data_IF_560654968184
#
_entry.id   IF_560654968184
#
_cell.length_a   1.000
_cell.length_b   1.000
_cell.length_c   1.000
_cell.angle_alpha   90.00
_cell.angle_beta   90.00
_cell.angle_gamma   90.00
#
_symmetry.space_group_name_H-M   'P 1'
#
loop_
_entity.id
_entity.type
_entity.pdbx_description
1 polymer ?
#
# COMPACT_ATOMS: atom_id res chain seq x y z
N UNK A 1 -3.01 -9.59 -9.61
CA UNK A 1 -2.38 -8.63 -8.00
C UNK A 1 -4.00 -8.63 -7.59
N UNK A 2 -5.11 -8.28 -7.96
CA UNK A 2 -6.80 -8.15 -7.29
C UNK A 2 -7.08 -8.82 -6.81
N UNK A 3 -7.58 -10.40 -7.51
CA UNK A 3 -8.23 -11.11 -7.42
C UNK A 3 -7.56 -12.59 -6.38
N UNK A 4 -6.29 -12.00 -6.58
CA UNK A 4 -5.57 -13.37 -5.82
C UNK A 4 -4.69 -12.90 -4.79
N UNK A 5 -4.49 -11.60 -4.45
CA UNK A 5 -4.39 -10.96 -2.98
C UNK A 5 -5.22 -10.40 -2.49
N UNK A 6 -6.39 -9.17 -2.74
CA UNK A 6 -6.62 -9.27 -2.02
C UNK A 6 -8.03 -10.11 -1.16
N UNK A 7 -8.53 -10.92 -2.15
CA UNK A 7 -9.16 -11.69 -1.83
C UNK A 7 -9.08 -13.14 -0.74
N UNK A 8 -7.21 -13.28 -0.52
CA UNK A 8 -6.81 -14.65 -0.20
C UNK A 8 -7.43 -13.95 1.79
N UNK A 9 -7.88 -14.93 2.46
CA UNK A 9 -8.35 -14.71 3.98
C UNK A 9 -7.26 -14.27 4.82
N UNK A 10 -5.72 -14.62 4.68
CA UNK A 10 -4.94 -14.33 5.13
C UNK A 10 -4.66 -12.87 5.11
N UNK A 11 -4.73 -12.76 3.64
CA UNK A 11 -4.33 -10.73 3.82
C UNK A 11 -5.75 -10.39 4.07
N UNK A 12 -6.82 -10.82 4.22
CA UNK A 12 -7.85 -10.14 4.27
C UNK A 12 -8.02 -10.05 6.10
N UNK A 13 -7.37 -11.20 6.70
CA UNK A 13 -7.25 -10.58 8.27
C UNK A 13 -6.47 -10.06 8.76
N UNK A 14 -5.04 -9.97 8.03
CA UNK A 14 -3.76 -8.68 7.95
C UNK A 14 -4.60 -7.76 7.91
N UNK A 15 -5.15 -7.29 7.06
CA UNK A 15 -5.71 -6.12 6.35
C UNK A 15 -6.53 -5.20 7.67
N UNK A 16 -7.04 -6.06 8.16
CA UNK A 16 -8.11 -5.41 8.80
C UNK A 16 -7.73 -4.06 10.17
N UNK A 17 -6.43 -4.34 10.40
CA UNK A 17 -5.88 -3.12 10.98
C UNK A 17 -5.56 -1.51 10.43
N UNK A 18 -5.31 -1.78 9.32
CA UNK A 18 -4.63 -0.51 8.21
C UNK A 18 -5.58 -0.06 7.88
N UNK A 19 -5.79 1.09 6.97
CA UNK A 19 -6.78 1.76 6.14
C UNK A 19 -5.96 1.77 4.63
N UNK A 20 -6.78 1.21 3.73
CA UNK A 20 -6.34 0.83 2.92
C UNK A 20 -7.07 1.32 1.51
N UNK A 21 -7.06 2.37 0.50
CA UNK A 21 -7.34 3.56 -0.04
C UNK A 21 -7.26 2.56 -1.66
N UNK A 22 -8.03 1.79 -2.60
CA UNK A 22 -7.72 2.10 -3.67
C UNK A 22 -8.07 2.78 -4.74
N UNK A 23 -7.13 3.08 -5.40
CA UNK A 23 -7.02 4.34 -6.82
C UNK A 23 -6.79 3.57 -8.07
N UNK A 24 -7.98 4.00 -8.91
CA UNK A 24 -7.54 4.19 -10.11
C UNK A 24 -7.49 5.27 -11.02
N UNK A 25 -5.78 4.72 -11.76
CA UNK A 25 -5.57 6.63 -12.28
C UNK A 25 -6.44 6.70 -13.78
N UNK A 26 -6.34 5.58 -14.31
CA UNK A 26 -6.83 5.72 -15.23
C UNK A 26 -8.90 5.88 -15.90
N UNK A 27 -9.44 5.46 -14.71
CA UNK A 27 -10.75 5.58 -14.43
C UNK A 27 -11.42 6.40 -13.65
N UNK A 28 -10.59 7.52 -12.30
CA UNK A 28 -10.61 8.61 -11.61
C UNK A 28 -9.85 10.23 -11.87
N UNK A 29 -10.61 11.19 -11.84
CA UNK A 29 -9.73 12.38 -11.80
C UNK A 29 -8.73 12.68 -10.54
N UNK A 30 -9.34 12.24 -9.31
CA UNK A 30 -8.50 12.13 -8.04
C UNK A 30 -7.55 11.13 -8.32
N UNK A 31 -7.93 10.35 -9.23
CA UNK A 31 -6.81 8.88 -9.29
C UNK A 31 -5.21 9.22 -10.00
N UNK A 32 -5.79 9.96 -11.31
CA UNK A 32 -5.26 10.51 -11.87
C UNK A 32 -4.27 11.61 -11.38
N UNK A 33 -4.83 12.63 -10.65
CA UNK A 33 -4.02 13.62 -9.58
C UNK A 33 -3.36 13.02 -8.30
N UNK A 34 -4.19 12.21 -7.92
CA UNK A 34 -2.87 11.05 -6.63
C UNK A 34 -1.83 10.96 -7.47
N UNK A 35 -2.04 9.75 -8.54
CA UNK A 35 -0.94 9.55 -9.17
C UNK A 35 0.25 10.49 -10.06
N UNK A 36 0.23 11.77 -10.35
CA UNK A 36 0.74 12.79 -10.84
C UNK A 36 1.62 13.34 -9.24
N UNK A 37 0.61 13.07 -8.22
CA UNK A 37 1.41 13.78 -6.97
C UNK A 37 2.66 12.92 -5.89
N UNK A 38 2.25 11.58 -6.14
CA UNK A 38 3.04 10.51 -6.15
C UNK A 38 3.92 10.01 -7.22
N UNK A 39 4.06 10.64 -8.18
CA UNK A 39 5.29 10.46 -9.60
C UNK A 39 4.99 8.36 -9.63
N UNK A 40 3.72 8.14 -9.70
CA UNK A 40 3.87 6.58 -9.98
C UNK A 40 4.21 7.02 -11.43
N UNK A 41 5.09 5.96 -11.77
CA UNK A 41 5.73 5.85 -13.12
C UNK A 41 5.31 4.40 -13.95
N UNK A 42 4.48 3.44 -13.00
CA UNK A 42 4.09 2.05 -13.09
C UNK A 42 3.21 1.27 -12.57
N UNK A 43 2.44 0.32 -13.30
CA UNK A 43 1.35 -0.63 -11.95
C UNK A 43 2.23 -1.60 -12.04
N UNK A 44 1.46 -2.69 -10.90
CA UNK A 44 0.91 -1.71 -9.46
C UNK A 44 1.80 -1.15 -8.99
N UNK A 45 1.40 0.01 -8.23
CA UNK A 45 2.11 0.01 -7.03
C UNK A 45 1.39 0.56 -5.76
N UNK A 46 2.12 0.05 -4.87
CA UNK A 46 1.62 0.40 -3.57
C UNK A 46 2.36 1.53 -2.79
N UNK A 47 1.81 2.69 -2.47
CA UNK A 47 2.67 3.71 -1.69
C UNK A 47 2.02 3.76 -0.14
N UNK A 48 3.15 3.80 0.90
CA UNK A 48 2.50 4.04 2.52
C UNK A 48 2.99 5.27 2.38
N UNK A 49 1.53 6.04 3.09
CA UNK A 49 2.03 7.19 3.56
C UNK A 49 2.08 6.95 5.60
N UNK A 50 2.81 8.03 5.90
CA UNK A 50 2.23 8.68 7.43
C UNK A 50 1.58 9.49 7.82
N UNK A 51 0.56 9.84 9.03
CA UNK A 51 -0.42 10.24 9.23
C UNK A 51 -0.40 11.86 8.60
N UNK A 52 0.54 12.47 8.18
CA UNK A 52 0.74 13.98 7.27
C UNK A 52 0.78 13.70 5.90
N UNK A 53 0.34 12.64 5.42
CA UNK A 53 0.43 12.40 3.87
C UNK A 53 2.16 12.63 3.25
N UNK A 54 2.82 12.12 4.02
CA UNK A 54 4.36 11.49 3.53
C UNK A 54 4.45 10.33 3.08
N UNK A 55 5.26 10.34 1.92
CA UNK A 55 5.45 8.93 1.50
C UNK A 55 6.76 8.41 2.29
N UNK A 56 6.40 7.06 3.16
CA UNK A 56 7.26 6.57 3.17
C UNK A 56 8.15 5.48 2.84
N UNK A 57 7.32 4.72 2.10
CA UNK A 57 7.60 3.58 1.58
C UNK A 57 7.11 3.20 0.09
N UNK A 58 7.71 2.53 -1.10
CA UNK A 58 6.82 2.27 -2.11
C UNK A 58 6.97 0.89 -2.40
N UNK A 59 6.53 0.02 -3.05
CA UNK A 59 6.44 -1.12 -3.24
C UNK A 59 5.87 -1.30 -5.14
N UNK A 60 6.80 -1.89 -5.57
CA UNK A 60 6.57 -1.82 -7.14
C UNK A 60 6.39 -3.06 -7.49
N UNK A 61 5.69 -3.10 -8.47
CA UNK A 61 5.51 -4.83 -9.24
C UNK A 61 4.44 -5.82 -8.43
N UNK A 62 4.06 -6.99 -9.18
CA UNK A 62 3.21 -7.76 -8.48
C UNK A 62 3.80 -8.39 -7.54
N UNK A 63 2.84 -8.98 -6.40
CA UNK A 63 3.37 -10.02 -5.57
C UNK A 63 2.51 -10.83 -5.07
N UNK A 64 3.16 -11.74 -4.60
CA UNK A 64 1.88 -12.59 -3.73
C UNK A 64 1.55 -12.26 -2.50
N UNK A 65 0.54 -12.90 -1.82
CA UNK A 65 -0.41 -12.18 -0.55
C UNK A 65 0.89 -12.49 0.55
N UNK A 66 1.42 -13.83 0.59
CA UNK A 66 2.53 -13.80 1.69
C UNK A 66 3.83 -12.70 1.84
N UNK A 67 4.31 -12.77 0.26
CA UNK A 67 4.84 -11.77 0.56
C UNK A 67 4.67 -10.13 0.66
N UNK A 68 3.38 -10.02 0.47
CA UNK A 68 3.16 -8.72 1.01
C UNK A 68 2.77 -8.03 2.03
N UNK A 69 2.17 -9.33 2.98
CA UNK A 69 2.23 -9.65 4.37
C UNK A 69 3.56 -9.00 4.89
N UNK A 70 4.25 -10.07 4.87
CA UNK A 70 5.86 -10.35 5.28
C UNK A 70 6.03 -8.76 5.16
N UNK A 71 6.41 -8.13 3.93
CA UNK A 71 6.98 -6.93 3.31
C UNK A 71 6.20 -5.64 4.34
N UNK A 72 4.84 -5.95 4.26
CA UNK A 72 4.07 -4.90 5.24
C UNK A 72 4.50 -4.94 6.72
N UNK A 73 4.17 -5.97 7.35
CA UNK A 73 4.48 -5.98 8.73
C UNK A 73 5.77 -6.08 9.21
N UNK A 74 7.03 -6.18 8.04
CA UNK A 74 8.11 -5.43 8.54
C UNK A 74 8.24 -3.32 8.62
N UNK A 75 7.58 -2.93 7.78
CA UNK A 75 7.15 -1.85 7.81
C UNK A 75 6.21 -1.12 8.87
N UNK A 76 5.37 -2.04 9.25
CA UNK A 76 4.83 -1.58 10.36
C UNK A 76 5.85 -1.64 11.63
N UNK A 77 6.41 -2.51 11.72
CA UNK A 77 6.99 -2.59 12.70
C UNK A 77 8.19 -1.69 13.10
N UNK A 78 8.96 -1.52 11.96
CA UNK A 78 9.68 -0.43 12.25
C UNK A 78 8.86 1.01 12.12
N UNK A 79 7.93 1.34 11.60
CA UNK A 79 7.26 2.63 11.76
C UNK A 79 6.72 2.57 13.14
N UNK A 80 6.32 1.26 13.86
CA UNK A 80 5.90 1.26 15.39
C UNK A 80 7.24 1.54 16.47
N UNK A 81 8.00 1.08 16.10
CA UNK A 81 9.39 1.77 17.11
C UNK A 81 9.93 3.12 16.68
N UNK A 82 8.94 3.64 15.95
CA UNK A 82 9.88 5.53 15.75
C UNK A 82 8.27 6.15 16.14
N UNK A 83 7.54 5.55 16.85
CA UNK A 83 6.22 6.72 17.53
C UNK A 83 6.43 6.60 19.32
N UNK A 84 7.33 5.60 19.62
CA UNK A 84 7.53 5.33 20.44
C UNK A 84 9.11 6.13 21.44
N UNK A 85 9.46 6.74 20.62
CA UNK A 85 10.65 7.89 21.22
C UNK A 85 10.37 9.14 21.22
#
# INVERSE_FOLDING_TARGET
>A
MTREVYSDKEFIEFSRSQIYVRVFQDAEPEGDRLARRYRVEGFPTIIILDSSGREVKRLLGAMRSRDLIDVLSTIFEDAGDRITL
#
